data_IF_343499470041
#
_entry.id   IF_343499470041
#
_cell.length_a   1.000
_cell.length_b   1.000
_cell.length_c   1.000
_cell.angle_alpha   90.00
_cell.angle_beta   90.00
_cell.angle_gamma   90.00
#
_symmetry.space_group_name_H-M   'P 1'
#
loop_
_entity.id
_entity.type
_entity.pdbx_description
1 polymer ?
#
# COMPACT_ATOMS: atom_id res chain seq x y z
N UNK A 1 -32.30 -8.78 -58.10
CA UNK A 1 -32.60 -8.95 -56.64
C UNK A 1 -30.86 -9.70 -56.53
N UNK A 2 -30.64 -10.60 -57.18
CA UNK A 2 -29.20 -11.49 -57.00
C UNK A 2 -27.44 -10.36 -56.58
N UNK A 3 -27.93 -9.16 -57.87
CA UNK A 3 -26.97 -8.21 -57.61
C UNK A 3 -27.05 -7.16 -56.56
N UNK A 4 -27.74 -7.31 -55.76
CA UNK A 4 -28.22 -6.60 -54.82
C UNK A 4 -27.80 -7.00 -53.59
N UNK A 5 -28.12 -8.50 -53.76
CA UNK A 5 -27.50 -9.51 -52.24
C UNK A 5 -25.89 -9.32 -52.57
N UNK A 6 -25.44 -9.62 -53.65
CA UNK A 6 -23.89 -9.81 -53.77
C UNK A 6 -23.13 -8.29 -53.09
N UNK A 7 -24.14 -7.21 -54.27
CA UNK A 7 -23.43 -5.75 -53.28
C UNK A 7 -23.46 -5.64 -52.42
N UNK A 8 -24.47 -6.13 -51.29
CA UNK A 8 -24.08 -6.20 -49.71
C UNK A 8 -23.28 -6.83 -48.99
N UNK A 9 -23.03 -8.14 -49.66
CA UNK A 9 -21.78 -9.11 -49.20
C UNK A 9 -20.86 -8.50 -49.45
N UNK A 10 -20.59 -7.58 -50.43
CA UNK A 10 -18.79 -6.81 -50.82
C UNK A 10 -18.36 -5.50 -50.04
N UNK A 11 -19.81 -5.43 -49.65
CA UNK A 11 -19.87 -3.81 -48.79
C UNK A 11 -19.16 -4.37 -47.20
N UNK A 12 -19.95 -5.69 -47.23
CA UNK A 12 -19.55 -6.11 -45.51
C UNK A 12 -17.76 -6.39 -45.66
N UNK A 13 -17.28 -7.18 -46.56
CA UNK A 13 -16.13 -7.59 -46.99
C UNK A 13 -14.97 -6.49 -46.87
N UNK A 14 -15.65 -5.12 -47.33
CA UNK A 14 -15.01 -4.32 -47.33
C UNK A 14 -14.81 -3.70 -46.21
N UNK A 15 -15.86 -3.13 -45.47
CA UNK A 15 -15.60 -3.05 -43.97
C UNK A 15 -15.43 -3.70 -42.84
N UNK A 16 -15.24 -5.01 -43.23
CA UNK A 16 -14.23 -6.13 -42.51
C UNK A 16 -13.02 -5.84 -42.23
N UNK A 17 -12.65 -6.03 -44.05
CA UNK A 17 -11.27 -5.66 -44.16
C UNK A 17 -10.14 -4.04 -43.17
N UNK A 18 -11.27 -3.17 -43.82
CA UNK A 18 -10.79 -1.90 -43.10
C UNK A 18 -10.53 -2.16 -41.60
N UNK A 19 -11.27 -2.67 -41.16
CA UNK A 19 -11.65 -2.82 -39.74
C UNK A 19 -10.55 -3.44 -39.11
N UNK A 20 -9.98 -4.43 -39.66
CA UNK A 20 -8.58 -5.35 -39.62
C UNK A 20 -7.59 -4.63 -39.92
N UNK A 21 -7.46 -3.63 -40.63
CA UNK A 21 -6.58 -3.18 -41.19
C UNK A 21 -5.93 -1.59 -39.85
N UNK A 22 -7.23 -1.50 -39.56
CA UNK A 22 -7.10 -0.38 -38.65
C UNK A 22 -6.28 -1.07 -36.84
N UNK A 23 -6.96 -2.34 -36.76
CA UNK A 23 -6.76 -3.06 -35.90
C UNK A 23 -5.09 -3.48 -35.45
N UNK A 24 -4.30 -3.71 -37.06
CA UNK A 24 -3.21 -4.44 -37.31
C UNK A 24 -2.09 -3.21 -37.34
N UNK A 25 -2.36 -1.83 -37.64
CA UNK A 25 -1.41 -0.75 -37.41
C UNK A 25 -1.49 -0.02 -36.15
N UNK A 26 -1.77 -1.03 -34.92
CA UNK A 26 -1.06 -0.89 -33.69
C UNK A 26 -1.68 0.62 -33.10
N UNK A 27 -2.35 1.40 -33.72
CA UNK A 27 -3.27 2.84 -33.28
C UNK A 27 -4.08 2.64 -31.89
N UNK A 28 -4.17 1.82 -31.36
CA UNK A 28 -4.76 1.11 -29.80
C UNK A 28 -3.50 1.36 -29.11
N UNK A 29 -2.65 0.72 -29.47
CA UNK A 29 -1.50 0.07 -28.56
C UNK A 29 -0.56 1.48 -27.98
N UNK A 30 -0.81 2.31 -29.15
CA UNK A 30 -0.06 4.06 -28.63
C UNK A 30 -0.82 4.93 -28.19
N UNK A 31 -2.11 4.84 -27.77
CA UNK A 31 -3.30 5.38 -26.83
C UNK A 31 -3.11 4.65 -25.39
N UNK A 32 -3.16 3.44 -25.62
CA UNK A 32 -2.98 2.45 -24.21
C UNK A 32 -1.42 2.82 -23.53
N UNK A 33 -0.30 3.01 -24.29
CA UNK A 33 0.61 3.12 -24.01
C UNK A 33 0.86 4.24 -22.81
N UNK A 34 0.42 5.48 -23.11
CA UNK A 34 0.30 6.97 -22.55
C UNK A 34 -0.60 6.66 -21.74
N UNK A 35 -2.09 5.99 -21.37
CA UNK A 35 -2.81 6.18 -20.02
C UNK A 35 -2.19 5.29 -19.38
N UNK A 36 -1.64 3.89 -20.06
CA UNK A 36 -0.81 2.68 -18.69
C UNK A 36 0.44 3.23 -18.12
N UNK A 37 0.98 4.56 -18.95
CA UNK A 37 2.46 4.73 -18.18
C UNK A 37 2.14 5.40 -16.69
N UNK A 38 3.17 5.62 -15.87
CA UNK A 38 3.02 6.78 -14.80
C UNK A 38 3.13 8.15 -15.00
N UNK A 39 2.43 8.76 -14.35
CA UNK A 39 2.31 10.07 -14.69
C UNK A 39 4.01 10.72 -13.96
N UNK A 40 4.71 10.82 -14.74
CA UNK A 40 5.90 11.58 -14.29
C UNK A 40 5.99 13.42 -14.63
N UNK A 41 5.07 14.18 -14.55
CA UNK A 41 5.22 15.70 -15.08
C UNK A 41 6.11 15.90 -16.38
N UNK A 42 6.18 14.90 -16.96
CA UNK A 42 6.96 15.00 -18.54
C UNK A 42 8.37 15.11 -18.95
N UNK A 43 8.77 14.16 -17.47
CA UNK A 43 10.19 13.54 -16.82
C UNK A 43 10.58 12.65 -17.62
N UNK A 44 11.84 11.71 -18.27
CA UNK A 44 11.86 10.66 -18.21
C UNK A 44 12.07 10.03 -16.64
N UNK A 45 11.64 8.78 -16.47
CA UNK A 45 11.74 8.30 -15.61
C UNK A 45 14.08 7.52 -16.00
N UNK A 46 14.05 8.54 -14.87
CA UNK A 46 16.24 8.09 -14.82
C UNK A 46 16.00 7.22 -13.24
N UNK A 47 16.68 6.26 -13.31
CA UNK A 47 17.18 5.49 -12.22
C UNK A 47 15.96 4.34 -11.94
N UNK A 48 16.11 3.65 -10.41
CA UNK A 48 15.80 2.66 -10.13
C UNK A 48 14.59 3.47 -9.15
N UNK A 49 13.12 3.24 -9.13
CA UNK A 49 11.58 3.23 -8.21
C UNK A 49 12.17 3.27 -6.96
N UNK A 50 13.53 2.61 -5.88
CA UNK A 50 14.09 2.76 -4.70
C UNK A 50 14.17 3.87 -4.31
N UNK A 51 13.40 4.44 -3.32
CA UNK A 51 13.63 5.71 -2.23
C UNK A 51 14.92 4.77 -1.46
N UNK A 52 15.56 5.40 -0.57
CA UNK A 52 16.09 5.09 0.42
C UNK A 52 15.34 4.58 1.24
N UNK A 53 15.22 3.68 2.60
CA UNK A 53 14.48 3.68 3.59
C UNK A 53 15.04 4.64 4.32
N UNK A 54 13.84 5.12 5.08
CA UNK A 54 14.40 5.83 6.35
C UNK A 54 15.11 5.08 7.53
N UNK A 55 15.38 5.16 8.30
CA UNK A 55 15.65 4.29 9.58
C UNK A 55 14.85 4.41 10.18
N UNK A 56 14.55 5.83 10.43
CA UNK A 56 13.54 6.63 11.60
C UNK A 56 12.09 6.00 11.28
N UNK A 57 11.31 6.60 10.44
CA UNK A 57 10.09 5.33 10.33
C UNK A 57 10.62 3.84 10.46
N UNK A 58 11.40 3.06 10.40
CA UNK A 58 11.89 1.83 10.95
C UNK A 58 11.63 1.71 12.40
N UNK A 59 12.09 2.33 13.29
CA UNK A 59 12.43 2.86 14.68
C UNK A 59 11.12 3.49 15.18
N UNK A 60 9.80 4.18 14.35
CA UNK A 60 9.07 4.69 14.89
C UNK A 60 7.85 3.24 14.70
N UNK A 61 7.64 2.15 13.78
CA UNK A 61 7.02 1.37 13.83
C UNK A 61 8.07 0.35 14.30
N UNK A 62 8.71 -0.15 14.64
CA UNK A 62 9.63 -0.76 15.99
C UNK A 62 8.60 -0.61 17.25
N UNK A 63 8.62 0.48 17.68
CA UNK A 63 8.20 1.03 18.81
C UNK A 63 7.02 1.10 19.23
N UNK A 64 5.98 1.08 17.79
CA UNK A 64 4.53 0.91 17.53
C UNK A 64 4.30 -0.93 18.16
N UNK A 65 4.64 -1.64 17.54
CA UNK A 65 4.98 -2.86 17.65
C UNK A 65 5.36 -3.36 19.38
N UNK A 66 6.16 -2.80 19.59
CA UNK A 66 6.42 -3.18 21.61
C UNK A 66 5.51 -2.71 21.81
N UNK A 67 4.84 -1.16 21.71
CA UNK A 67 4.02 -0.77 22.59
C UNK A 67 2.62 -1.43 22.52
N UNK A 68 2.26 -1.78 21.18
CA UNK A 68 0.65 -2.56 21.28
C UNK A 68 1.16 -4.00 21.97
N UNK A 69 1.96 -4.65 21.98
CA UNK A 69 2.23 -6.06 22.85
C UNK A 69 1.78 -5.70 24.28
N UNK A 70 2.55 -4.56 24.56
CA UNK A 70 2.48 -4.09 26.22
C UNK A 70 1.01 -3.94 26.46
N UNK A 71 0.26 -3.18 25.48
CA UNK A 71 -0.89 -2.86 25.87
C UNK A 71 -2.09 -4.14 25.64
N UNK A 72 -1.51 -5.08 24.67
CA UNK A 72 -1.92 -6.39 24.88
C UNK A 72 -2.10 -7.05 26.08
N UNK A 73 -1.29 -6.86 26.78
CA UNK A 73 -0.54 -7.82 28.07
C UNK A 73 -1.31 -7.25 29.25
N UNK A 74 -1.24 -5.84 29.16
CA UNK A 74 -2.14 -5.04 30.30
C UNK A 74 -3.86 -5.07 29.80
N UNK A 75 -4.10 -5.69 28.71
CA UNK A 75 -5.94 -5.83 28.65
C UNK A 75 -6.20 -7.03 29.15
N UNK A 76 -5.27 -7.88 28.93
CA UNK A 76 -5.36 -9.76 29.37
C UNK A 76 -5.19 -9.59 30.18
N UNK A 77 -4.14 -8.74 31.27
CA UNK A 77 -4.11 -8.86 32.75
C UNK A 77 -5.30 -8.30 33.07
N UNK A 78 -5.77 -6.65 32.77
CA UNK A 78 -7.33 -6.59 33.30
C UNK A 78 -8.26 -7.48 33.25
N UNK A 79 -8.37 -8.27 32.05
CA UNK A 79 -9.68 -9.20 32.05
C UNK A 79 -9.77 -10.55 32.99
N UNK A 80 -8.11 -11.03 33.75
CA UNK A 80 -8.33 -11.73 34.67
C UNK A 80 -8.29 -11.32 36.31
N UNK A 81 -8.06 -10.14 36.54
CA UNK A 81 -8.34 -10.08 37.55
C UNK A 81 -9.27 -9.80 38.17
N UNK A 82 -10.22 -9.52 37.63
CA UNK A 82 -11.87 -9.30 38.33
C UNK A 82 -11.59 -8.46 39.16
N UNK A 83 -12.58 -8.69 39.99
CA UNK A 83 -12.92 -8.21 41.48
C UNK A 83 -11.95 -7.88 42.82
N UNK A 84 -10.44 -8.55 42.45
CA UNK A 84 -9.25 -8.35 42.79
C UNK A 84 -8.31 -6.96 42.65
N UNK A 85 -9.47 -5.75 42.91
CA UNK A 85 -8.94 -4.48 42.23
C UNK A 85 -7.15 -3.69 42.83
N UNK A 86 -7.66 -4.17 44.36
CA UNK A 86 -6.45 -3.37 45.31
C UNK A 86 -5.60 -4.16 45.64
N UNK A 87 -5.12 -5.22 45.51
CA UNK A 87 -3.89 -6.19 45.37
C UNK A 87 -3.04 -6.19 44.25
N UNK A 88 -4.03 -5.94 43.08
CA UNK A 88 -2.85 -5.70 41.84
C UNK A 88 -2.42 -4.43 41.09
N UNK A 89 -3.07 -3.60 42.19
CA UNK A 89 -2.41 -2.12 41.39
C UNK A 89 -1.21 -1.91 41.84
N UNK A 90 -0.29 -2.17 42.48
CA UNK A 90 1.53 -2.40 42.66
C UNK A 90 1.94 -2.98 41.26
N UNK A 91 1.65 -4.15 41.32
CA UNK A 91 1.56 -4.45 39.43
C UNK A 91 1.74 -3.89 38.41
N UNK A 92 0.63 -3.52 38.09
CA UNK A 92 0.15 -2.46 36.97
C UNK A 92 1.04 -1.40 37.10
N UNK A 93 1.32 -1.10 38.78
CA UNK A 93 2.05 0.27 38.78
C UNK A 93 3.83 0.06 38.22
N UNK A 94 4.53 -1.43 38.85
CA UNK A 94 5.18 -1.76 38.12
C UNK A 94 5.98 -1.89 37.06
N UNK A 95 4.58 -2.37 36.32
CA UNK A 95 4.64 -2.15 34.54
C UNK A 95 4.78 -1.09 33.79
N UNK A 96 3.67 -0.26 34.76
CA UNK A 96 4.30 1.18 33.36
C UNK A 96 5.61 1.49 34.12
N UNK A 97 5.90 1.99 35.04
CA UNK A 97 7.48 2.65 35.68
C UNK A 97 8.51 1.77 34.63
N UNK A 98 8.01 0.49 34.41
CA UNK A 98 8.93 0.02 33.08
C UNK A 98 9.30 -0.07 32.29
N UNK A 99 7.71 0.32 31.45
CA UNK A 99 7.47 0.77 30.12
C UNK A 99 7.93 2.44 30.48
N UNK A 100 7.87 2.99 30.99
CA UNK A 100 8.12 4.61 30.98
C UNK A 100 9.18 4.42 30.98
N UNK A 101 10.60 4.20 31.78
CA UNK A 101 11.88 3.69 31.47
C UNK A 101 12.69 3.15 30.01
N UNK A 102 11.55 2.67 29.78
CA UNK A 102 12.22 1.80 28.30
C UNK A 102 11.97 3.43 27.67
N UNK A 103 10.46 4.19 27.55
CA UNK A 103 10.34 5.01 26.67
C UNK A 103 11.67 6.35 26.51
N UNK A 104 11.87 6.70 28.10
CA UNK A 104 12.54 7.62 28.41
C UNK A 104 14.21 6.98 27.82
N UNK A 105 14.24 5.92 27.91
CA UNK A 105 15.78 5.71 27.19
C UNK A 105 15.67 5.58 25.26
N UNK A 106 15.11 5.11 25.13
CA UNK A 106 14.44 5.60 23.51
C UNK A 106 14.53 6.66 23.45
N UNK A 107 13.76 7.87 23.75
CA UNK A 107 13.98 9.31 23.51
C UNK A 107 15.25 10.16 23.97
N UNK A 108 16.38 9.45 24.51
CA UNK A 108 17.55 9.95 24.96
C UNK A 108 18.82 9.14 23.92
N UNK A 109 18.55 8.22 23.16
CA UNK A 109 19.06 7.63 22.27
C UNK A 109 18.46 8.55 21.16
N UNK A 110 17.59 9.42 20.70
CA UNK A 110 17.25 9.81 19.62
C UNK A 110 16.77 9.18 18.30
N UNK A 111 16.12 7.76 18.80
CA UNK A 111 15.25 7.16 17.97
C UNK A 111 13.97 8.07 17.53
N UNK A 112 13.77 8.91 18.36
CA UNK A 112 12.49 9.42 18.43
C UNK A 112 12.49 11.24 17.43
N UNK A 113 13.69 11.15 17.08
CA UNK A 113 14.14 12.65 16.79
C UNK A 113 13.94 12.91 15.35
#
# INVERSE_FOLDING_TARGET
MVLVIIGFFVSILVVVGILWFLWSSGFSELWLREKTSHFECGLEVKGKARVPLSVRFFFFLLLFLVFDVEISFLIYYFFQVGNYFVLNVEVVLGFFIIVMLGLVEEWRRGCLA
#
